data_IF_215967121445
#
_entry.id   IF_215967121445
#
_cell.length_a   1.000
_cell.length_b   1.000
_cell.length_c   1.000
_cell.angle_alpha   90.00
_cell.angle_beta   90.00
_cell.angle_gamma   90.00
#
_symmetry.space_group_name_H-M   'P 1'
#
loop_
_entity.id
_entity.type
_entity.pdbx_description
1 polymer ?
#
# COMPACT_ATOMS: atom_id res chain seq x y z
N UNK A 1 27.64 3.43 -29.03
CA UNK A 1 27.47 4.32 -27.74
C UNK A 1 25.83 3.76 -26.93
N UNK A 2 25.97 2.98 -25.78
CA UNK A 2 24.52 2.27 -25.60
C UNK A 2 24.02 2.98 -24.47
N UNK A 3 22.46 3.34 -25.34
CA UNK A 3 21.84 4.87 -24.85
C UNK A 3 20.95 3.82 -23.87
N UNK A 4 20.53 2.98 -23.57
CA UNK A 4 19.71 2.17 -22.75
C UNK A 4 20.25 1.39 -21.47
N UNK A 5 20.04 1.43 -20.13
CA UNK A 5 20.51 1.05 -19.62
C UNK A 5 19.89 -0.31 -18.68
N UNK A 6 20.05 -1.25 -18.71
CA UNK A 6 19.33 -2.17 -17.70
C UNK A 6 18.52 -1.70 -16.18
N UNK A 7 17.59 -2.78 -16.03
CA UNK A 7 17.02 -2.10 -14.50
C UNK A 7 18.27 -2.33 -13.50
N UNK A 8 19.00 -3.49 -13.82
CA UNK A 8 20.19 -3.24 -12.93
C UNK A 8 21.35 -2.22 -12.69
N UNK A 9 21.30 -1.61 -13.90
CA UNK A 9 22.41 -0.73 -14.10
C UNK A 9 21.85 0.29 -13.75
N UNK A 10 20.51 0.50 -14.44
CA UNK A 10 19.47 2.03 -13.21
C UNK A 10 19.90 1.79 -12.02
N UNK A 11 19.00 0.97 -11.06
CA UNK A 11 19.22 0.59 -9.90
C UNK A 11 20.92 0.50 -9.42
N UNK A 12 21.86 0.54 -9.79
CA UNK A 12 23.13 0.47 -9.45
C UNK A 12 23.76 2.26 -9.40
N UNK A 13 23.33 2.74 -10.45
CA UNK A 13 23.25 4.55 -10.44
C UNK A 13 22.50 5.18 -10.26
N UNK A 14 21.25 4.43 -9.34
CA UNK A 14 20.07 5.36 -8.56
C UNK A 14 21.04 5.18 -7.59
N UNK A 15 21.58 4.34 -6.65
CA UNK A 15 22.20 3.75 -5.66
C UNK A 15 23.85 4.30 -5.25
N UNK A 16 24.08 4.60 -6.45
CA UNK A 16 25.35 5.29 -6.08
C UNK A 16 24.81 7.22 -6.07
N UNK A 17 23.71 7.62 -6.40
CA UNK A 17 23.56 9.02 -6.50
C UNK A 17 22.39 8.82 -4.73
N UNK A 18 22.23 7.69 -4.00
CA UNK A 18 21.24 7.41 -3.23
C UNK A 18 22.10 7.54 -2.00
N UNK A 19 23.18 8.62 -1.65
CA UNK A 19 23.32 9.14 -0.39
C UNK A 19 23.13 11.21 -0.82
N UNK A 20 22.16 10.95 -0.03
CA UNK A 20 21.47 12.45 -0.20
C UNK A 20 22.84 13.07 0.91
N UNK A 21 23.46 13.83 0.63
CA UNK A 21 24.37 14.66 1.05
C UNK A 21 23.64 15.87 1.47
N UNK A 22 22.58 16.43 0.87
CA UNK A 22 21.88 17.14 1.35
C UNK A 22 20.09 16.62 1.84
N UNK A 23 20.23 16.95 3.09
CA UNK A 23 18.82 16.70 4.13
C UNK A 23 18.21 17.76 4.21
N UNK A 24 17.96 18.66 3.00
CA UNK A 24 17.02 19.84 2.95
C UNK A 24 15.75 19.62 3.02
N UNK A 25 14.91 20.41 3.41
CA UNK A 25 13.93 20.55 3.67
C UNK A 25 12.86 19.49 2.43
N UNK A 26 13.06 19.94 1.43
CA UNK A 26 12.59 19.40 -0.24
C UNK A 26 12.93 17.52 -0.30
N UNK A 27 14.39 17.73 -0.20
CA UNK A 27 14.57 16.08 -0.61
C UNK A 27 13.56 15.39 0.83
N UNK A 28 14.01 15.74 1.78
CA UNK A 28 13.02 15.03 2.75
C UNK A 28 11.54 14.91 2.60
N UNK A 29 10.87 15.79 2.54
CA UNK A 29 9.74 15.58 1.72
C UNK A 29 9.43 15.23 0.38
N UNK A 30 10.39 14.92 -0.30
CA UNK A 30 10.72 14.09 -1.73
C UNK A 30 10.37 12.53 -1.22
N UNK A 31 11.45 11.88 -0.31
CA UNK A 31 11.80 10.80 0.36
C UNK A 31 10.05 10.42 1.18
N UNK A 32 9.54 11.13 2.05
CA UNK A 32 8.10 10.90 2.69
C UNK A 32 6.97 10.61 1.25
N UNK A 33 7.20 11.60 0.52
CA UNK A 33 6.13 11.51 -0.56
C UNK A 33 5.87 10.53 -1.36
N UNK A 34 7.35 9.78 -1.88
CA UNK A 34 7.96 8.59 -2.49
C UNK A 34 7.57 7.53 -1.55
N UNK A 35 7.29 7.59 -0.42
CA UNK A 35 6.87 6.70 0.92
C UNK A 35 5.48 6.62 0.92
N UNK A 36 5.03 7.75 0.79
CA UNK A 36 3.55 7.50 1.14
C UNK A 36 2.46 7.25 -0.14
N UNK A 37 3.85 7.10 -1.32
CA UNK A 37 2.88 6.82 -3.02
C UNK A 37 3.46 5.28 -2.75
N UNK A 38 4.24 4.49 -1.90
CA UNK A 38 4.19 3.15 -2.05
C UNK A 38 3.44 2.94 -1.33
N UNK A 39 3.58 2.79 -0.07
CA UNK A 39 2.31 2.67 0.62
C UNK A 39 0.83 2.69 0.25
N UNK A 40 0.41 3.73 -0.41
CA UNK A 40 -1.01 3.70 -0.99
C UNK A 40 -1.06 2.47 -2.21
N UNK A 41 0.15 2.20 -3.09
CA UNK A 41 0.15 1.46 -4.08
C UNK A 41 0.29 -0.13 -3.13
N UNK A 42 0.78 0.16 -2.04
CA UNK A 42 0.39 -1.60 -1.60
C UNK A 42 -1.12 -2.04 -0.43
N UNK A 43 -1.64 -1.26 -0.51
CA UNK A 43 -3.32 -1.03 0.12
C UNK A 43 -4.14 -1.49 -0.87
N UNK A 44 -3.34 -1.21 -2.63
CA UNK A 44 -4.39 -1.87 -3.57
C UNK A 44 -4.55 -2.95 -3.76
N UNK A 45 -3.21 -4.08 -3.51
CA UNK A 45 -3.18 -5.19 -2.88
C UNK A 45 -4.54 -5.47 -2.24
N UNK A 46 -4.95 -6.58 -3.04
CA UNK A 46 -6.31 -7.15 -2.54
C UNK A 46 -6.05 -7.87 -1.25
N UNK A 47 -7.02 -7.52 0.19
CA UNK A 47 -6.61 -8.72 1.12
C UNK A 47 -8.17 -9.19 2.03
N UNK A 48 -8.10 -10.28 2.38
CA UNK A 48 -9.12 -10.89 2.83
C UNK A 48 -9.79 -10.66 4.36
N UNK A 49 -10.85 -9.73 4.16
CA UNK A 49 -11.10 -9.49 5.65
C UNK A 49 -11.57 -10.44 6.79
N UNK A 50 -11.15 -9.95 8.02
CA UNK A 50 -11.11 -10.90 9.17
C UNK A 50 -12.66 -11.35 9.13
N UNK A 51 -13.33 -12.72 9.16
CA UNK A 51 -14.40 -12.71 9.48
C UNK A 51 -14.78 -13.55 10.84
N UNK A 52 -15.70 -13.79 11.62
CA UNK A 52 -16.10 -14.22 12.63
C UNK A 52 -17.30 -15.40 12.59
N UNK A 53 -17.22 -16.60 12.64
CA UNK A 53 -18.01 -17.46 12.61
C UNK A 53 -19.31 -17.41 13.09
N UNK A 54 -20.42 -17.50 12.56
CA UNK A 54 -21.56 -17.43 13.68
C UNK A 54 -22.28 -15.96 13.58
N UNK A 55 -21.60 -15.27 12.85
CA UNK A 55 -22.02 -13.61 13.16
C UNK A 55 -21.67 -13.66 11.28
N UNK A 56 -22.62 -12.05 10.76
CA UNK A 56 -22.43 -10.97 9.59
C UNK A 56 -20.87 -10.28 10.27
N UNK A 57 -20.60 -10.15 10.65
CA UNK A 57 -19.36 -9.23 11.39
C UNK A 57 -17.96 -9.55 10.44
N UNK A 58 -16.95 -8.76 9.75
CA UNK A 58 -16.42 -8.72 9.28
C UNK A 58 -15.31 -7.46 9.35
N UNK A 59 -14.03 -7.80 9.54
CA UNK A 59 -13.06 -6.63 9.84
C UNK A 59 -11.96 -6.48 9.11
N UNK A 60 -11.71 -4.96 9.06
CA UNK A 60 -10.24 -5.24 8.12
C UNK A 60 -8.66 -5.56 8.35
N UNK A 61 -7.97 -6.39 7.81
CA UNK A 61 -6.97 -7.36 8.60
C UNK A 61 -5.97 -6.48 9.16
N UNK A 62 -6.07 -4.79 8.65
CA UNK A 62 -5.11 -3.41 8.39
C UNK A 62 -4.89 -2.85 9.62
N UNK A 63 -5.95 -2.58 9.73
CA UNK A 63 -7.23 -1.42 10.98
C UNK A 63 -7.62 -1.64 12.20
N UNK A 64 -8.05 -3.04 11.64
CA UNK A 64 -8.80 -3.73 12.70
C UNK A 64 -10.46 -3.17 12.77
N UNK A 65 -10.50 -1.79 11.93
CA UNK A 65 -12.23 -1.58 11.71
C UNK A 65 -13.01 -2.19 11.24
N UNK A 66 -13.98 -2.27 11.58
CA UNK A 66 -15.19 -2.92 10.85
C UNK A 66 -15.61 -3.16 9.62
N UNK A 67 -15.25 -3.66 8.44
CA UNK A 67 -15.59 -3.72 7.37
C UNK A 67 -16.96 -4.27 7.12
N UNK A 68 -18.11 -4.92 7.59
CA UNK A 68 -19.04 -5.74 7.49
C UNK A 68 -20.08 -5.57 8.88
N UNK A 69 -20.94 -5.41 9.11
CA UNK A 69 -22.14 -5.34 10.62
C UNK A 69 -23.28 -6.36 10.10
N UNK A 70 -24.04 -6.09 9.26
CA UNK A 70 -25.29 -6.43 9.52
C UNK A 70 -25.84 -7.37 7.75
N UNK A 71 -25.86 -6.12 6.77
CA UNK A 71 -26.26 -7.15 5.69
C UNK A 71 -25.49 -6.33 4.27
N UNK A 72 -24.84 -5.33 4.18
CA UNK A 72 -24.11 -4.95 3.22
C UNK A 72 -22.83 -4.90 3.36
N UNK A 73 -22.06 -5.46 2.50
CA UNK A 73 -20.34 -5.46 2.33
C UNK A 73 -20.07 -3.60 2.41
N UNK A 74 -19.05 -3.22 2.95
CA UNK A 74 -18.85 -2.23 2.90
C UNK A 74 -17.58 -1.82 1.46
N UNK A 75 -18.75 -2.10 0.41
CA UNK A 75 -17.43 -1.68 -0.81
C UNK A 75 -16.02 -2.72 -0.87
N UNK A 76 -15.06 -2.45 -1.76
CA UNK A 76 -14.19 -3.07 -2.38
C UNK A 76 -12.78 -2.16 -1.07
N UNK A 77 -13.08 -1.44 -0.42
CA UNK A 77 -12.21 -0.89 0.22
C UNK A 77 -12.50 -0.47 2.10
N UNK A 78 -11.64 -0.61 2.64
CA UNK A 78 -11.76 0.00 3.85
C UNK A 78 -11.77 1.32 4.27
N UNK A 79 -13.40 1.98 4.83
CA UNK A 79 -12.97 3.34 4.77
C UNK A 79 -12.45 3.90 5.97
N UNK A 80 -12.03 3.15 6.64
CA UNK A 80 -10.92 3.89 7.83
C UNK A 80 -9.48 3.93 7.20
N UNK A 81 -9.58 2.79 6.58
CA UNK A 81 -7.32 3.12 5.83
C UNK A 81 -7.16 2.78 4.58
N UNK A 82 -8.27 2.79 3.65
CA UNK A 82 -8.29 2.85 2.22
C UNK A 82 -7.65 0.92 1.90
N UNK A 83 -7.47 0.44 2.73
CA UNK A 83 -7.08 -0.97 2.40
C UNK A 83 -8.10 -1.72 1.09
N UNK A 84 -7.77 -2.28 0.14
CA UNK A 84 -8.30 -3.07 -0.86
C UNK A 84 -8.90 -4.13 -0.23
N UNK A 85 -10.31 -4.43 0.05
CA UNK A 85 -10.41 -5.59 0.73
C UNK A 85 -10.92 -7.04 -0.79
N UNK A 86 -10.51 -7.87 -0.62
CA UNK A 86 -11.09 -9.77 -0.98
C UNK A 86 -11.97 -9.65 -0.41
N UNK A 87 -13.01 -10.08 -1.48
CA UNK A 87 -14.77 -10.38 -0.83
C UNK A 87 -14.76 -12.09 -1.95
N UNK A 88 -14.22 -12.38 -2.64
CA UNK A 88 -14.50 -13.74 -3.34
C UNK A 88 -14.38 -14.46 -1.99
N UNK A 89 -15.47 -15.45 -2.35
CA UNK A 89 -15.53 -16.65 -1.77
C UNK A 89 -14.52 -17.70 -2.16
N UNK A 90 -14.09 -18.89 -1.04
CA UNK A 90 -13.38 -19.56 -1.87
C UNK A 90 -14.70 -21.12 -1.84
#
# INVERSE_FOLDING_TARGET
MKTELTIEESLKREKGMIFPQDFSEKTLLAVAHSHNCINALKKQIPIRPTTYTGTNRADCPVCGSTVRWMEKPWGDWCSNCGQRLDWTEN
#
